data_IF_490403932840
#
_entry.id   IF_490403932840
#
_cell.length_a   1.000
_cell.length_b   1.000
_cell.length_c   1.000
_cell.angle_alpha   90.00
_cell.angle_beta   90.00
_cell.angle_gamma   90.00
#
_symmetry.space_group_name_H-M   'P 1'
#
loop_
_entity.id
_entity.type
_entity.pdbx_description
1 polymer ?
#
# COMPACT_ATOMS: atom_id res chain seq x y z
N UNK A 1 -0.78 2.53 -18.04
CA UNK A 1 -1.40 1.45 -18.75
C UNK A 1 -1.70 0.29 -17.40
N UNK A 2 -1.87 1.30 -16.42
CA UNK A 2 -3.11 0.52 -15.41
C UNK A 2 -3.65 1.50 -14.41
N UNK A 3 -2.79 2.64 -14.26
CA UNK A 3 -3.55 3.82 -13.75
C UNK A 3 -5.29 4.08 -14.70
N UNK A 4 -4.47 4.52 -15.62
CA UNK A 4 -5.81 4.86 -16.63
C UNK A 4 -6.99 3.53 -16.29
N UNK A 5 -6.31 2.50 -16.59
CA UNK A 5 -7.94 1.33 -16.19
C UNK A 5 -8.11 1.56 -14.80
N UNK A 6 -7.44 1.66 -13.85
CA UNK A 6 -7.94 1.70 -12.21
C UNK A 6 -8.38 3.15 -12.13
N UNK A 7 -8.68 4.35 -13.21
CA UNK A 7 -9.83 5.34 -13.24
C UNK A 7 -10.62 4.94 -14.12
N UNK A 8 -10.97 3.97 -14.73
CA UNK A 8 -12.31 3.31 -14.85
C UNK A 8 -13.63 2.67 -13.97
N UNK A 9 -13.01 2.08 -13.08
CA UNK A 9 -13.26 1.83 -11.65
C UNK A 9 -13.86 2.25 -10.39
N UNK A 10 -15.18 2.36 -9.97
CA UNK A 10 -15.82 2.77 -8.83
C UNK A 10 -14.63 3.49 -8.05
N UNK A 11 -14.86 4.29 -6.67
CA UNK A 11 -14.17 4.23 -5.57
C UNK A 11 -12.44 4.65 -6.28
N UNK A 12 -12.22 5.75 -6.69
CA UNK A 12 -11.03 6.35 -7.45
C UNK A 12 -11.25 7.64 -7.89
N UNK A 13 -11.41 8.23 -6.13
CA UNK A 13 -11.79 10.04 -6.07
C UNK A 13 -10.11 10.31 -6.35
N UNK A 14 -10.42 11.48 -6.93
CA UNK A 14 -8.61 12.23 -7.09
C UNK A 14 -8.15 12.61 -6.03
N UNK A 15 -8.11 12.68 -5.10
CA UNK A 15 -7.21 12.72 -3.65
C UNK A 15 -6.65 10.91 -3.72
N UNK A 16 -7.82 10.03 -3.63
CA UNK A 16 -6.94 8.54 -3.56
C UNK A 16 -6.00 8.62 -4.68
N UNK A 17 -6.45 8.78 -5.92
CA UNK A 17 -5.63 8.60 -7.32
C UNK A 17 -4.18 9.71 -6.77
N UNK A 18 -3.94 10.52 -6.40
CA UNK A 18 -2.91 11.15 -5.75
C UNK A 18 -1.91 10.70 -4.76
N UNK A 19 -2.43 9.58 -3.55
CA UNK A 19 -2.50 8.94 -3.07
C UNK A 19 -1.78 7.56 -3.27
N UNK A 20 -2.71 6.96 -4.17
CA UNK A 20 -1.72 6.07 -5.09
C UNK A 20 -0.54 6.23 -5.89
N UNK A 21 -0.35 6.89 -7.18
CA UNK A 21 0.60 7.78 -7.37
C UNK A 21 1.71 7.88 -6.55
N UNK A 22 1.63 8.24 -5.47
CA UNK A 22 2.56 8.88 -4.76
C UNK A 22 3.33 7.59 -3.86
N UNK A 23 2.17 6.18 -3.61
CA UNK A 23 2.86 5.20 -2.79
C UNK A 23 3.62 4.69 -4.06
N UNK A 24 3.11 4.17 -5.43
CA UNK A 24 3.39 3.84 -6.48
C UNK A 24 5.29 4.35 -6.87
N UNK A 25 4.73 6.01 -7.04
CA UNK A 25 6.26 6.63 -6.64
C UNK A 25 7.55 6.46 -5.77
N UNK A 26 6.84 6.13 -4.78
CA UNK A 26 8.15 6.08 -3.38
C UNK A 26 8.06 4.81 -3.18
N UNK A 27 7.07 3.64 -3.17
CA UNK A 27 7.17 2.47 -2.56
C UNK A 27 7.56 1.11 -3.74
N UNK A 28 7.74 1.75 -5.14
CA UNK A 28 7.28 0.61 -5.68
C UNK A 28 8.71 0.68 -6.61
N UNK A 29 8.33 1.74 -7.90
CA UNK A 29 9.38 2.54 -8.31
C UNK A 29 10.65 2.38 -8.35
N UNK A 30 11.57 2.97 -6.89
CA UNK A 30 12.51 2.39 -6.84
C UNK A 30 13.25 1.44 -6.68
N UNK A 31 12.28 0.02 -6.92
CA UNK A 31 12.82 -1.15 -6.58
C UNK A 31 12.43 -1.67 -7.65
N UNK A 32 11.72 -1.60 -8.42
CA UNK A 32 11.12 -2.75 -10.04
C UNK A 32 10.72 -1.33 -10.93
N UNK A 33 11.31 -0.06 -11.32
CA UNK A 33 10.49 0.51 -11.86
C UNK A 33 11.32 0.65 -13.41
N UNK A 34 13.28 0.04 -13.24
CA UNK A 34 13.44 -0.38 -14.00
C UNK A 34 13.60 -1.63 -14.94
N UNK A 35 12.56 -2.38 -14.17
CA UNK A 35 12.44 -3.60 -14.98
C UNK A 35 11.10 -4.12 -15.76
N UNK A 36 11.21 -5.05 -16.35
CA UNK A 36 10.06 -5.09 -17.09
C UNK A 36 9.52 -6.10 -16.49
N UNK A 37 8.13 -5.87 -16.57
CA UNK A 37 6.48 -6.55 -14.82
C UNK A 37 7.13 -8.19 -14.71
N UNK A 38 7.74 -8.92 -16.17
CA UNK A 38 7.59 -10.16 -16.24
C UNK A 38 9.11 -10.69 -15.64
N UNK A 39 9.80 -9.86 -15.32
CA UNK A 39 11.07 -10.52 -14.36
C UNK A 39 10.87 -9.80 -12.76
N UNK A 40 10.10 -9.64 -12.52
CA UNK A 40 9.43 -9.08 -10.99
C UNK A 40 9.15 -10.66 -10.95
N UNK A 41 10.02 -11.08 -9.49
CA UNK A 41 9.73 -12.34 -8.95
C UNK A 41 9.34 -12.34 -7.39
N UNK A 42 8.56 -13.24 -6.69
CA UNK A 42 8.64 -12.95 -5.44
C UNK A 42 9.36 -12.80 -4.06
N UNK A 43 10.36 -13.65 -4.64
CA UNK A 43 12.00 -13.02 -3.72
C UNK A 43 12.27 -11.78 -4.02
N UNK A 44 12.26 -11.17 -5.34
CA UNK A 44 12.63 -9.79 -5.15
C UNK A 44 11.79 -8.65 -4.55
N UNK A 45 10.34 -9.27 -4.57
CA UNK A 45 9.22 -8.37 -3.56
C UNK A 45 9.40 -8.24 -2.39
N UNK A 46 9.78 -9.73 -1.88
CA UNK A 46 10.44 -10.29 -0.54
C UNK A 46 11.44 -9.22 0.30
N UNK A 47 12.20 -9.58 -0.70
CA UNK A 47 14.03 -8.21 -0.29
C UNK A 47 13.08 -6.54 0.05
N UNK A 48 12.85 -6.58 -1.17
CA UNK A 48 12.32 -4.69 -1.70
C UNK A 48 11.39 -4.57 -0.19
N UNK A 49 10.30 -5.19 0.24
CA UNK A 49 9.18 -4.54 1.11
C UNK A 49 9.81 -5.34 2.71
N UNK A 50 10.92 -5.89 3.00
CA UNK A 50 11.46 -6.33 4.09
C UNK A 50 11.66 -5.10 5.06
N UNK A 51 12.26 -4.09 4.42
CA UNK A 51 12.74 -2.69 4.91
C UNK A 51 11.90 -2.16 5.65
N UNK A 52 10.21 -2.43 5.48
CA UNK A 52 9.38 -1.39 5.89
C UNK A 52 8.79 -2.45 7.31
N UNK A 53 8.98 -3.30 7.27
CA UNK A 53 8.80 -4.39 8.13
C UNK A 53 10.07 -4.12 9.77
N UNK A 54 11.14 -4.15 9.12
CA UNK A 54 11.93 -3.95 10.04
C UNK A 54 11.73 -2.35 10.42
N UNK A 55 11.55 -1.22 9.85
CA UNK A 55 11.15 0.09 10.13
C UNK A 55 10.00 -0.15 11.08
N UNK A 56 9.21 -0.78 11.15
CA UNK A 56 7.52 -1.26 11.85
C UNK A 56 6.29 -0.64 11.31
N UNK A 57 7.13 0.11 9.67
CA UNK A 57 5.69 0.52 8.70
C UNK A 57 4.69 -0.26 8.63
N UNK A 58 3.94 -1.21 9.32
CA UNK A 58 3.10 -2.89 8.99
C UNK A 58 2.31 -2.07 8.07
N UNK A 59 1.85 -0.88 8.17
CA UNK A 59 0.32 -0.08 7.45
C UNK A 59 0.76 0.03 5.63
N UNK A 60 2.18 0.63 6.11
CA UNK A 60 2.91 1.54 4.79
C UNK A 60 3.20 0.13 4.12
N UNK A 61 3.67 -1.13 4.68
CA UNK A 61 4.02 -2.33 4.12
C UNK A 61 3.05 -3.19 3.14
N UNK A 62 1.49 -3.08 3.94
CA UNK A 62 0.42 -3.95 3.98
C UNK A 62 -0.23 -3.21 3.15
N UNK A 63 -0.05 -1.60 2.47
CA UNK A 63 -0.57 -0.95 1.57
C UNK A 63 -0.22 -0.97 0.18
N UNK A 64 1.53 -1.30 0.29
CA UNK A 64 2.43 -1.26 -0.71
C UNK A 64 2.14 -2.79 -1.68
N UNK A 65 2.27 -3.96 -0.98
CA UNK A 65 1.78 -4.84 -1.32
C UNK A 65 0.34 -5.69 -1.50
N UNK A 66 -0.07 -4.71 -1.28
CA UNK A 66 -1.74 -4.69 -1.59
C UNK A 66 -1.74 -3.89 -3.31
N UNK A 67 -0.81 -2.92 -3.35
CA UNK A 67 -0.81 -2.12 -4.53
C UNK A 67 0.20 -2.72 -6.00
N UNK A 68 1.18 -3.61 -5.01
CA UNK A 68 2.15 -3.97 -6.03
C UNK A 68 1.13 -5.66 -6.73
N UNK A 69 0.70 -6.20 -5.84
CA UNK A 69 -0.28 -7.20 -6.37
C UNK A 69 -1.67 -6.69 -7.21
N UNK A 70 -2.39 -5.15 -6.65
CA UNK A 70 -3.34 -5.38 -7.78
C UNK A 70 -2.43 -4.81 -9.34
N UNK A 71 -1.21 -4.43 -9.41
CA UNK A 71 -0.24 -4.19 -10.19
C UNK A 71 0.12 -5.36 -11.49
N UNK A 72 0.11 -6.38 -10.45
CA UNK A 72 0.79 -7.87 -11.15
C UNK A 72 -0.67 -8.67 -11.63
N UNK A 73 -1.88 -8.27 -10.87
CA UNK A 73 -2.80 -9.21 -10.90
C UNK A 73 -3.43 -8.47 -12.85
N UNK A 74 -3.13 -7.17 -12.92
CA UNK A 74 -3.50 -6.70 -13.72
C UNK A 74 -2.45 -7.05 -15.15
N UNK A 75 -1.72 -7.41 -14.86
CA UNK A 75 -0.64 -7.88 -16.26
C UNK A 75 -1.07 -9.09 -16.24
N UNK A 76 -1.25 -10.16 -15.44
CA UNK A 76 -1.90 -11.23 -16.03
C UNK A 76 -2.88 -11.30 -17.03
N UNK A 77 -4.18 -10.64 -16.37
CA UNK A 77 -5.36 -10.26 -17.23
C UNK A 77 -4.82 -9.94 -18.26
N UNK A 78 -3.85 -9.29 -18.66
CA UNK A 78 -3.50 -8.64 -20.39
C UNK A 78 -2.33 -9.51 -20.66
N UNK A 79 -2.15 -10.96 -20.31
CA UNK A 79 -1.19 -11.79 -21.04
C UNK A 79 0.08 -11.36 -20.84
N UNK A 80 0.58 -10.37 -19.85
CA UNK A 80 2.12 -9.71 -19.84
C UNK A 80 2.47 -10.59 -18.99
N UNK A 81 2.07 -11.18 -18.18
CA UNK A 81 3.18 -12.29 -17.30
C UNK A 81 2.16 -13.86 -17.25
N UNK A 82 2.14 -14.78 -17.55
CA UNK A 82 1.78 -16.01 -17.35
C UNK A 82 0.81 -16.47 -15.68
N UNK A 83 1.52 -15.61 -15.13
CA UNK A 83 1.48 -16.02 -13.34
C UNK A 83 1.67 -14.74 -12.50
N UNK A 84 1.21 -14.61 -11.62
CA UNK A 84 0.99 -13.84 -10.42
C UNK A 84 2.30 -14.28 -9.29
N UNK A 85 3.51 -13.82 -9.70
CA UNK A 85 4.59 -14.49 -8.66
C UNK A 85 4.25 -13.60 -7.11
N UNK A 86 3.47 -12.54 -6.96
CA UNK A 86 3.39 -11.96 -5.69
C UNK A 86 2.05 -12.04 -4.89
N UNK A 87 1.57 -12.81 -5.82
CA UNK A 87 0.02 -12.95 -5.24
C UNK A 87 0.03 -13.29 -3.44
N UNK A 88 0.60 -14.38 -2.95
CA UNK A 88 0.70 -14.69 -1.58
C UNK A 88 1.67 -14.15 -0.97
N UNK A 89 3.06 -12.41 -1.67
CA UNK A 89 3.66 -12.38 -0.20
C UNK A 89 3.81 -11.91 0.76
N UNK A 90 2.19 -11.27 0.79
CA UNK A 90 1.39 -10.89 2.43
C UNK A 90 2.12 -11.66 3.41
N UNK A 91 1.48 -13.10 3.48
CA UNK A 91 1.88 -14.05 4.21
C UNK A 91 3.48 -14.04 4.98
N UNK A 92 4.14 -13.83 4.06
CA UNK A 92 5.52 -13.77 4.59
C UNK A 92 5.87 -12.46 5.52
N UNK A 93 4.74 -11.38 5.88
CA UNK A 93 5.20 -10.65 6.62
C UNK A 93 4.59 -10.95 7.81
N UNK A 94 4.89 -9.79 9.22
CA UNK A 94 4.15 -9.41 9.89
C UNK A 94 3.01 -8.62 9.69
N UNK A 95 1.62 -9.04 10.24
CA UNK A 95 0.78 -8.32 10.16
C UNK A 95 0.84 -7.13 10.94
N UNK A 96 0.19 -5.80 10.72
CA UNK A 96 -0.57 -4.60 11.66
C UNK A 96 -0.98 -5.42 12.63
N UNK A 97 -0.65 -4.97 13.80
CA UNK A 97 -1.36 -5.21 14.67
C UNK A 97 -2.42 -3.94 15.00
N UNK A 98 -4.15 -4.44 15.14
CA UNK A 98 -4.70 -3.83 15.33
C UNK A 98 -5.17 -3.00 16.45
N UNK A 99 -4.47 -2.00 16.52
CA UNK A 99 -4.43 -0.70 17.35
C UNK A 99 -5.90 -0.12 16.87
N UNK A 100 -7.28 -0.77 17.53
CA UNK A 100 -7.98 0.62 17.98
C UNK A 100 -7.86 1.74 18.31
N UNK A 101 -8.15 2.73 17.83
CA UNK A 101 -7.88 4.16 17.99
C UNK A 101 -8.50 4.16 19.64
N UNK A 102 -8.19 4.62 20.57
CA UNK A 102 -8.35 4.70 22.02
C UNK A 102 -9.52 5.51 21.60
N UNK A 103 -10.53 5.49 22.28
CA UNK A 103 -11.81 6.41 21.80
C UNK A 103 -11.78 7.16 22.98
N UNK A 104 -11.57 8.25 22.50
CA UNK A 104 -11.65 9.49 23.83
C UNK A 104 -12.19 9.62 24.69
N UNK A 105 -11.90 8.89 25.93
CA UNK A 105 -13.05 9.27 26.98
C UNK A 105 -13.76 10.49 26.97
N UNK A 106 -15.24 10.21 27.36
CA UNK A 106 -15.59 12.09 27.55
C UNK A 106 -15.20 12.70 28.53
N UNK A 107 -14.48 12.50 29.12
CA UNK A 107 -13.42 13.48 29.95
C UNK A 107 -12.23 13.90 29.30
N UNK A 108 -11.45 13.33 28.83
CA UNK A 108 -10.63 13.30 27.46
C UNK A 108 -10.66 14.54 26.35
N UNK A 109 -11.96 14.65 25.84
CA UNK A 109 -12.76 15.43 25.27
C UNK A 109 -12.77 16.95 25.73
N UNK A 110 -13.27 16.62 26.98
CA UNK A 110 -13.62 18.32 27.36
C UNK A 110 -12.18 19.06 27.45
N UNK A 111 -11.05 18.19 28.19
CA UNK A 111 -9.78 19.12 28.87
C UNK A 111 -9.42 19.60 27.06
N UNK A 112 -9.72 18.55 26.10
CA UNK A 112 -9.34 18.91 24.51
C UNK A 112 -9.99 20.46 23.69
N UNK A 113 -11.30 20.36 24.34
CA UNK A 113 -12.33 21.41 23.64
C UNK A 113 -11.76 22.51 24.28
N UNK A 114 -11.14 22.57 25.63
CA UNK A 114 -11.24 23.73 26.53
C UNK A 114 -9.37 24.51 26.15
N UNK A 115 -8.78 22.95 25.71
CA UNK A 115 -7.58 23.48 25.18
C UNK A 115 -7.56 24.32 23.51
N UNK A 116 -8.65 23.64 22.73
CA UNK A 116 -8.97 24.72 22.00
C UNK A 116 -9.11 25.56 21.25
N UNK A 117 -10.05 25.99 22.81
CA UNK A 117 -10.72 27.70 22.73
C UNK A 117 -10.04 28.77 23.30
N UNK A 118 -8.77 28.22 23.40
CA UNK A 118 -8.15 28.98 24.55
C UNK A 118 -6.53 29.09 23.59
N UNK A 119 -6.65 28.85 22.07
CA UNK A 119 -5.52 29.16 21.20
C UNK A 119 -5.59 29.90 20.60
#
# INVERSE_FOLDING_TARGET
MWLEYRKTKKNFSDNYQKDVISLINRCLLPHFGHLPISQITAPMALKAFKQYQDERHLEKLKRTIQKHNEIMTYALHRDLISFNPTANIAKEFDSPTVEHFKMLKPEDLSEFMFTLQNA
#
